data_IF_206904632590
#
_entry.id   IF_206904632590
#
_cell.length_a   1.000
_cell.length_b   1.000
_cell.length_c   1.000
_cell.angle_alpha   90.00
_cell.angle_beta   90.00
_cell.angle_gamma   90.00
#
_symmetry.space_group_name_H-M   'P 1'
#
loop_
_entity.id
_entity.type
_entity.pdbx_description
1 polymer ?
#
# COMPACT_ATOMS: atom_id res chain seq x y z
N UNK A 1 40.92 0.52 19.10
CA UNK A 1 41.14 2.16 19.21
C UNK A 1 42.72 1.91 19.57
N UNK A 2 43.65 2.00 18.61
CA UNK A 2 44.95 2.01 18.42
C UNK A 2 45.93 3.11 19.50
N UNK A 3 46.47 2.32 19.99
CA UNK A 3 47.40 2.76 21.19
C UNK A 3 48.73 3.77 20.70
N UNK A 4 48.83 4.87 21.26
CA UNK A 4 49.58 5.75 21.02
C UNK A 4 50.76 5.37 20.80
N UNK A 5 51.21 5.36 19.30
CA UNK A 5 53.05 4.80 19.21
C UNK A 5 53.93 5.84 20.08
N UNK A 6 54.36 5.75 21.03
CA UNK A 6 54.86 6.82 21.98
C UNK A 6 56.23 6.06 21.67
N UNK A 7 57.33 7.16 20.70
CA UNK A 7 58.29 6.83 20.91
C UNK A 7 59.38 7.03 21.92
N UNK A 8 59.95 6.20 21.97
CA UNK A 8 60.87 5.95 23.18
C UNK A 8 62.46 6.16 23.13
N UNK A 9 63.02 6.71 23.76
CA UNK A 9 64.71 7.35 24.03
C UNK A 9 65.33 5.97 24.25
N UNK A 10 66.03 5.73 23.91
CA UNK A 10 67.22 4.71 23.43
C UNK A 10 69.09 5.05 23.78
N UNK A 11 68.81 6.29 23.73
CA UNK A 11 70.29 7.05 23.66
C UNK A 11 70.88 5.96 25.08
N UNK A 12 70.92 7.20 26.35
CA UNK A 12 71.17 6.97 27.83
C UNK A 12 70.31 6.43 28.64
N UNK A 13 69.13 6.13 28.32
CA UNK A 13 68.05 5.59 29.48
C UNK A 13 67.02 4.55 28.61
N UNK A 14 66.51 3.29 29.83
CA UNK A 14 65.92 2.52 29.38
C UNK A 14 64.99 2.30 28.68
N UNK A 15 64.18 3.12 28.00
CA UNK A 15 63.21 3.58 27.12
C UNK A 15 62.03 4.80 27.96
N UNK A 16 62.30 5.86 28.50
CA UNK A 16 61.35 7.00 29.02
C UNK A 16 60.81 7.20 27.77
N UNK A 17 59.74 7.74 27.50
CA UNK A 17 59.24 8.60 26.72
C UNK A 17 59.69 9.73 25.55
N UNK A 18 60.32 9.43 24.70
CA UNK A 18 60.84 10.27 23.88
C UNK A 18 59.46 11.74 23.88
N UNK A 19 60.18 12.71 24.08
CA UNK A 19 59.52 14.24 24.02
C UNK A 19 60.03 15.08 22.77
N UNK A 20 61.48 15.22 23.27
CA UNK A 20 62.09 15.92 22.32
C UNK A 20 62.89 15.15 20.84
N UNK A 21 62.49 16.17 19.79
CA UNK A 21 63.63 15.64 18.70
C UNK A 21 64.29 16.50 18.27
N UNK A 22 65.75 16.20 18.23
CA UNK A 22 66.90 17.05 17.61
C UNK A 22 67.03 16.65 16.06
N UNK A 23 66.88 17.86 15.29
CA UNK A 23 67.28 17.62 13.65
C UNK A 23 68.59 17.18 13.61
N UNK A 24 69.46 18.22 14.19
CA UNK A 24 71.09 18.23 14.09
C UNK A 24 71.13 16.95 14.54
N UNK A 25 71.38 16.48 15.23
CA UNK A 25 71.54 14.80 15.72
C UNK A 25 70.37 12.92 15.16
N UNK A 26 69.69 13.84 14.24
CA UNK A 26 68.83 13.45 13.42
C UNK A 26 68.07 12.23 14.91
N UNK A 27 68.16 12.14 16.33
CA UNK A 27 67.84 11.57 17.52
C UNK A 27 66.94 12.14 18.31
N UNK A 28 66.06 11.06 18.91
CA UNK A 28 64.54 11.07 19.62
C UNK A 28 65.30 11.44 21.14
N UNK A 29 65.08 12.08 22.21
CA UNK A 29 65.00 12.24 23.91
C UNK A 29 64.20 12.56 24.44
N UNK A 30 64.33 11.59 26.04
CA UNK A 30 63.80 12.48 26.36
C UNK A 30 64.13 13.68 27.28
N UNK A 31 63.76 14.72 27.89
CA UNK A 31 64.09 15.58 28.66
C UNK A 31 65.68 15.89 29.12
N UNK A 32 65.42 14.95 29.92
CA UNK A 32 66.77 14.85 30.59
C UNK A 32 67.99 14.31 29.75
N UNK A 33 67.82 13.19 28.64
CA UNK A 33 68.67 12.36 27.76
C UNK A 33 69.39 13.75 26.65
N UNK A 34 68.28 14.99 26.73
CA UNK A 34 68.73 15.61 25.54
C UNK A 34 69.40 16.79 26.41
N UNK A 35 69.00 17.45 27.51
CA UNK A 35 70.19 17.93 28.37
C UNK A 35 71.53 17.52 28.31
N UNK A 36 71.58 15.99 28.91
CA UNK A 36 73.02 15.28 29.47
C UNK A 36 73.59 15.56 27.42
N UNK A 37 72.83 15.41 26.74
CA UNK A 37 73.60 15.11 25.25
C UNK A 37 74.30 16.84 24.99
N UNK A 38 73.72 17.36 25.12
CA UNK A 38 74.06 18.72 24.84
C UNK A 38 74.25 19.72 25.33
N UNK A 39 74.09 19.63 26.76
CA UNK A 39 74.58 20.55 27.86
C UNK A 39 76.04 20.80 27.97
N UNK A 40 76.72 19.53 27.39
CA UNK A 40 77.85 19.37 27.88
C UNK A 40 78.75 19.68 26.86
N UNK A 41 78.63 19.26 25.49
CA UNK A 41 79.65 19.26 24.66
C UNK A 41 79.42 20.39 23.76
N UNK A 42 79.78 21.32 23.59
CA UNK A 42 80.41 22.72 22.64
C UNK A 42 80.12 22.67 21.45
N UNK A 43 79.98 21.40 20.55
CA UNK A 43 79.80 21.15 19.65
C UNK A 43 77.98 20.90 19.42
N UNK A 44 77.55 20.82 20.44
CA UNK A 44 75.79 19.94 20.18
C UNK A 44 75.20 21.08 21.32
N UNK A 45 75.26 21.97 21.98
CA UNK A 45 74.96 23.25 22.72
C UNK A 45 74.24 24.28 21.86
N UNK A 46 74.50 24.55 20.53
CA UNK A 46 74.03 24.97 19.58
C UNK A 46 72.66 24.04 19.02
N UNK A 47 72.52 23.38 19.38
CA UNK A 47 70.93 22.01 18.25
C UNK A 47 69.96 22.44 19.42
N UNK A 48 68.72 22.61 18.67
CA UNK A 48 67.29 23.67 19.15
C UNK A 48 66.90 22.04 19.45
N UNK A 49 66.19 21.71 20.36
CA UNK A 49 65.06 20.64 20.53
C UNK A 49 63.75 21.20 19.81
N UNK A 50 62.63 20.29 19.13
CA UNK A 50 61.82 20.13 18.36
C UNK A 50 60.62 19.21 19.41
N UNK A 51 59.67 20.11 19.53
CA UNK A 51 58.53 19.25 20.96
C UNK A 51 58.09 17.98 20.03
N UNK A 52 58.05 18.55 18.28
CA UNK A 52 56.83 17.71 17.84
C UNK A 52 58.08 16.61 17.00
N UNK A 53 57.68 16.02 17.60
CA UNK A 53 58.22 14.64 16.87
C UNK A 53 58.44 14.38 15.38
N UNK A 54 58.80 14.28 14.12
CA UNK A 54 58.36 13.74 13.09
C UNK A 54 58.27 12.50 12.76
N UNK A 55 57.51 11.70 12.23
CA UNK A 55 57.36 10.83 11.45
C UNK A 55 58.90 10.38 11.15
N UNK A 56 59.84 9.29 11.81
CA UNK A 56 60.90 8.41 11.40
C UNK A 56 60.57 7.50 10.56
N UNK A 57 61.73 7.57 9.54
CA UNK A 57 62.17 6.49 8.88
C UNK A 57 62.00 5.03 9.22
N UNK A 58 61.12 3.97 9.75
CA UNK A 58 61.33 2.44 10.31
C UNK A 58 62.70 1.90 9.75
N UNK A 59 63.66 2.16 8.86
CA UNK A 59 64.58 2.07 8.93
C UNK A 59 65.52 2.60 9.03
N UNK A 60 65.76 3.53 8.53
CA UNK A 60 66.80 4.69 9.10
C UNK A 60 67.01 5.65 10.15
N UNK A 61 66.32 5.60 10.85
CA UNK A 61 65.69 6.63 12.03
C UNK A 61 65.39 8.37 11.51
N UNK A 62 65.65 8.24 10.91
CA UNK A 62 65.49 9.90 10.09
C UNK A 62 64.29 10.64 9.98
N UNK A 63 63.90 11.76 9.61
CA UNK A 63 62.44 11.99 9.24
C UNK A 63 61.90 11.93 7.88
N UNK A 64 60.96 11.79 7.73
CA UNK A 64 60.10 11.29 6.24
C UNK A 64 59.71 12.73 6.00
N UNK A 65 60.50 13.34 4.95
CA UNK A 65 60.91 14.96 3.94
C UNK A 65 60.50 14.54 2.53
N UNK A 66 61.07 13.15 2.18
CA UNK A 66 60.89 13.23 0.64
C UNK A 66 59.46 12.17 0.21
N UNK A 67 58.88 12.41 -0.77
CA UNK A 67 57.66 11.42 -1.85
C UNK A 67 58.43 11.00 -2.50
N UNK A 68 58.31 9.56 -2.72
CA UNK A 68 58.64 8.66 -3.59
C UNK A 68 57.77 8.68 -4.79
N UNK A 69 57.94 9.25 -6.11
CA UNK A 69 56.51 9.34 -6.70
C UNK A 69 56.24 7.65 -7.96
N UNK A 70 57.10 6.72 -7.32
CA UNK A 70 57.14 5.59 -8.23
C UNK A 70 56.35 4.98 -7.14
N UNK A 71 56.32 4.81 -5.97
CA UNK A 71 55.98 3.42 -4.91
C UNK A 71 54.79 4.46 -4.44
N UNK A 72 55.04 5.61 -4.24
CA UNK A 72 53.79 6.23 -3.61
C UNK A 72 53.65 6.29 -2.44
N UNK A 73 54.48 6.30 -2.02
CA UNK A 73 55.14 6.85 0.15
C UNK A 73 56.30 7.42 0.32
N UNK A 74 56.44 7.71 1.06
CA UNK A 74 56.91 8.64 2.17
C UNK A 74 58.39 8.67 2.56
N UNK A 75 59.67 9.03 2.31
CA UNK A 75 60.57 7.87 2.65
C UNK A 75 61.30 9.32 3.04
N UNK A 76 62.75 9.10 3.79
CA UNK A 76 63.77 9.59 4.61
C UNK A 76 64.99 9.92 3.18
N UNK A 77 65.67 11.34 3.89
CA UNK A 77 66.71 11.78 2.94
C UNK A 77 67.90 10.16 2.90
N UNK A 78 68.39 9.13 3.70
CA UNK A 78 69.11 7.97 3.51
C UNK A 78 68.18 7.20 2.85
N UNK A 79 67.12 6.40 2.38
CA UNK A 79 66.50 6.17 1.44
C UNK A 79 66.74 6.33 0.03
N UNK A 80 66.47 8.28 0.01
CA UNK A 80 67.11 8.44 -1.13
C UNK A 80 68.31 8.13 -1.84
N UNK A 81 69.09 8.56 -0.93
CA UNK A 81 70.82 8.29 -0.94
C UNK A 81 71.25 6.85 -1.63
N UNK A 82 70.56 6.06 -0.64
CA UNK A 82 70.58 4.86 -1.07
C UNK A 82 70.14 4.08 -2.69
N UNK A 83 69.10 4.63 -3.58
CA UNK A 83 68.54 4.39 -4.09
C UNK A 83 68.86 5.61 -5.28
N UNK A 84 69.95 5.27 -6.45
CA UNK A 84 70.11 6.26 -7.29
C UNK A 84 69.22 6.12 -8.87
N UNK A 85 67.54 6.32 -8.67
CA UNK A 85 68.23 7.81 -9.01
C UNK A 85 67.94 8.67 -9.04
N UNK A 86 68.17 10.06 -9.16
CA UNK A 86 67.29 11.56 -8.27
C UNK A 86 66.02 12.12 -8.55
N UNK A 87 65.39 11.54 -9.31
CA UNK A 87 64.16 12.01 -10.28
C UNK A 87 62.52 10.89 -9.87
N UNK A 88 63.04 10.51 -9.26
CA UNK A 88 62.40 9.69 -8.33
C UNK A 88 61.69 10.24 -7.16
N UNK A 89 62.27 11.16 -6.84
CA UNK A 89 61.77 11.86 -5.54
C UNK A 89 61.83 13.11 -5.86
N UNK A 90 60.40 13.86 -4.70
CA UNK A 90 60.57 15.22 -4.13
C UNK A 90 60.31 15.65 -3.47
N UNK A 91 60.09 16.99 -2.53
CA UNK A 91 60.28 17.48 -1.28
C UNK A 91 58.93 16.91 -1.36
N UNK A 92 57.96 16.62 0.07
CA UNK A 92 57.13 16.14 0.44
C UNK A 92 55.92 17.61 0.02
N UNK A 93 56.23 18.28 0.56
CA UNK A 93 55.78 19.66 0.71
C UNK A 93 55.17 19.79 -0.63
N UNK A 94 56.28 19.94 -1.65
CA UNK A 94 56.12 20.35 -3.08
C UNK A 94 54.50 19.62 -3.73
N UNK A 95 54.57 18.18 -3.12
CA UNK A 95 53.86 17.03 -3.72
C UNK A 95 52.36 16.93 -3.27
N UNK A 96 52.84 17.61 -2.21
CA UNK A 96 51.13 17.52 -1.15
C UNK A 96 50.63 19.21 -1.72
N UNK A 97 51.66 20.00 -1.93
CA UNK A 97 50.76 21.29 -2.42
C UNK A 97 50.36 21.11 -3.71
N UNK A 98 51.25 20.60 -4.10
CA UNK A 98 51.06 21.07 -6.15
C UNK A 98 49.86 20.49 -6.71
N UNK A 99 50.25 19.10 -6.20
CA UNK A 99 49.31 17.56 -6.55
C UNK A 99 48.16 16.64 -5.87
N UNK A 100 48.55 16.38 -4.47
CA UNK A 100 47.85 15.90 -3.69
C UNK A 100 46.19 16.90 -3.31
N UNK A 101 47.22 17.98 -2.70
CA UNK A 101 45.58 19.12 -2.23
C UNK A 101 45.07 19.21 -3.59
N UNK A 102 45.36 20.04 -4.76
CA UNK A 102 44.84 19.99 -5.65
C UNK A 102 43.64 18.80 -6.51
N UNK A 103 44.25 17.57 -7.05
CA UNK A 103 43.48 16.54 -7.17
C UNK A 103 42.45 15.93 -6.01
N UNK A 104 42.90 15.79 -4.50
CA UNK A 104 42.11 15.52 -3.91
C UNK A 104 40.57 16.74 -3.67
N UNK A 105 40.73 17.80 -4.14
CA UNK A 105 39.85 19.19 -4.02
C UNK A 105 38.90 18.56 -5.21
N UNK A 106 39.61 18.15 -6.61
CA UNK A 106 38.43 18.06 -7.77
C UNK A 106 38.06 16.77 -7.35
N UNK A 107 38.49 15.83 -6.67
CA UNK A 107 37.45 14.38 -6.21
C UNK A 107 36.59 14.86 -5.53
N UNK A 108 36.69 15.53 -4.27
CA UNK A 108 35.81 16.11 -3.60
C UNK A 108 34.40 16.85 -3.92
N UNK A 109 35.12 18.15 -4.69
CA UNK A 109 33.45 18.81 -5.68
C UNK A 109 33.27 17.77 -6.61
N UNK A 110 33.68 16.97 -6.95
CA UNK A 110 32.61 16.20 -8.07
C UNK A 110 31.84 14.90 -7.59
N UNK A 111 32.36 14.91 -6.55
CA UNK A 111 31.63 14.07 -5.50
C UNK A 111 30.36 14.71 -4.49
N UNK A 112 30.61 16.25 -4.51
CA UNK A 112 29.46 16.91 -3.80
C UNK A 112 28.37 17.05 -4.81
N UNK A 113 28.93 17.47 -6.39
CA UNK A 113 28.53 17.68 -7.21
C UNK A 113 27.47 16.39 -7.98
N UNK A 114 27.80 15.22 -7.60
CA UNK A 114 27.36 13.95 -8.28
C UNK A 114 25.70 13.66 -6.82
N UNK A 115 26.23 13.98 -5.68
CA UNK A 115 25.62 13.64 -4.58
C UNK A 115 24.06 14.76 -4.95
N UNK A 116 24.70 16.27 -4.79
CA UNK A 116 23.46 16.97 -5.51
C UNK A 116 22.52 16.77 -6.40
N UNK A 117 23.40 16.15 -7.48
CA UNK A 117 22.11 15.98 -8.37
C UNK A 117 21.80 14.93 -8.46
N UNK A 118 22.13 13.85 -7.72
CA UNK A 118 21.48 12.58 -7.46
C UNK A 118 20.42 12.64 -6.35
N UNK A 119 20.55 13.45 -5.86
CA UNK A 119 19.45 13.96 -4.54
C UNK A 119 18.46 14.58 -5.11
N UNK A 120 18.50 15.49 -6.36
CA UNK A 120 17.94 16.27 -7.08
C UNK A 120 16.90 15.55 -7.74
N UNK A 121 17.34 14.21 -8.22
CA UNK A 121 16.76 13.31 -9.13
C UNK A 121 15.71 12.45 -8.35
N UNK A 122 16.44 11.93 -7.65
CA UNK A 122 15.61 11.05 -6.59
C UNK A 122 14.47 11.66 -5.50
N UNK A 123 14.58 12.88 -5.07
CA UNK A 123 13.24 13.41 -4.67
C UNK A 123 12.42 13.95 -5.54
N UNK A 124 12.72 14.13 -6.75
CA UNK A 124 11.72 14.21 -8.10
C UNK A 124 11.18 13.21 -8.26
N UNK A 125 11.61 12.26 -8.62
CA UNK A 125 11.61 10.57 -9.38
C UNK A 125 10.44 9.90 -8.19
N UNK A 126 10.40 10.51 -6.36
CA UNK A 126 10.41 9.88 -5.54
C UNK A 126 8.84 10.67 -5.21
N UNK A 127 8.98 12.01 -5.56
CA UNK A 127 7.34 12.61 -5.29
C UNK A 127 6.51 12.52 -6.79
N UNK A 128 7.12 12.69 -7.48
CA UNK A 128 6.02 11.90 -8.65
C UNK A 128 5.86 10.09 -8.84
N UNK A 129 6.70 9.24 -8.31
CA UNK A 129 5.91 7.92 -7.82
C UNK A 129 4.72 8.22 -7.08
N UNK A 130 5.43 9.18 -5.50
CA UNK A 130 3.78 9.24 -5.01
C UNK A 130 2.77 9.99 -5.47
N UNK A 131 2.43 11.00 -5.80
CA UNK A 131 1.68 11.39 -7.10
C UNK A 131 0.96 10.72 -7.59
N UNK A 132 1.64 9.68 -8.34
CA UNK A 132 0.95 8.70 -9.09
C UNK A 132 0.00 7.71 -8.36
N UNK A 133 0.76 7.47 -7.44
CA UNK A 133 0.00 6.40 -6.28
C UNK A 133 -0.94 6.69 -5.85
N UNK A 134 -0.81 8.13 -5.16
CA UNK A 134 -1.73 8.39 -4.79
C UNK A 134 -3.53 8.70 -5.71
N UNK A 135 -3.10 9.55 -6.57
CA UNK A 135 -3.80 9.22 -7.47
C UNK A 135 -4.57 7.57 -8.04
N UNK A 136 -3.76 7.19 -8.25
CA UNK A 136 -4.31 5.53 -8.81
C UNK A 136 -4.80 4.95 -7.24
N UNK A 137 -5.07 4.98 -5.99
CA UNK A 137 -5.28 5.05 -4.99
C UNK A 137 -6.81 5.73 -5.04
N UNK A 138 -6.86 7.13 -5.36
CA UNK A 138 -8.72 7.56 -5.49
C UNK A 138 -8.90 6.95 -6.62
N UNK A 139 -8.88 7.26 -7.99
CA UNK A 139 -9.38 6.49 -8.54
C UNK A 139 -9.78 5.16 -8.15
N UNK A 140 -9.04 4.04 -7.65
CA UNK A 140 -9.73 2.40 -6.85
C UNK A 140 -11.09 3.10 -6.21
N UNK A 141 -10.56 3.84 -5.26
CA UNK A 141 -11.89 4.09 -4.10
C UNK A 141 -12.92 4.80 -4.88
N UNK A 142 -13.13 5.67 -5.88
CA UNK A 142 -14.07 6.63 -6.70
C UNK A 142 -14.53 4.62 -7.73
N UNK A 143 -14.16 4.07 -8.26
CA UNK A 143 -14.49 2.71 -9.19
C UNK A 143 -15.31 1.52 -7.85
N UNK A 144 -14.76 1.23 -6.69
CA UNK A 144 -15.03 0.71 -5.86
C UNK A 144 -16.96 1.13 -5.40
N UNK A 145 -16.70 2.82 -5.26
CA UNK A 145 -18.41 3.39 -4.86
C UNK A 145 -18.85 3.10 -5.81
N UNK A 146 -18.69 3.56 -7.63
CA UNK A 146 -19.20 3.60 -8.50
C UNK A 146 -19.95 2.01 -8.67
N UNK A 147 -19.24 0.72 -8.61
CA UNK A 147 -19.76 -0.67 -8.57
C UNK A 147 -20.68 -0.64 -7.38
N UNK A 148 -20.81 -0.24 -6.21
CA UNK A 148 -21.80 -0.35 -5.64
C UNK A 148 -23.02 0.55 -5.52
N UNK A 149 -22.96 1.34 -6.01
CA UNK A 149 -23.76 2.47 -6.58
C UNK A 149 -24.57 1.74 -7.51
N UNK A 150 -23.73 1.35 -8.41
CA UNK A 150 -24.36 0.09 -9.88
C UNK A 150 -25.19 -0.78 -9.24
N UNK A 151 -24.89 -1.64 -8.14
CA UNK A 151 -25.66 -2.73 -7.89
C UNK A 151 -26.44 -2.08 -6.87
N UNK A 152 -26.84 -1.43 -6.14
CA UNK A 152 -27.55 -0.64 -5.59
C UNK A 152 -28.78 -0.07 -6.73
N UNK A 153 -28.37 0.60 -7.41
CA UNK A 153 -29.48 0.61 -9.09
C UNK A 153 -30.23 -0.35 -9.44
N UNK A 154 -28.89 -1.23 -9.56
CA UNK A 154 -29.51 -2.75 -10.16
C UNK A 154 -30.67 -3.37 -9.03
N UNK A 155 -30.58 -3.83 -7.91
CA UNK A 155 -31.12 -4.34 -6.98
C UNK A 155 -33.08 -3.91 -6.74
N UNK A 156 -32.26 -1.80 -6.83
CA UNK A 156 -33.23 -1.36 -6.75
C UNK A 156 -34.60 -1.79 -8.04
N UNK A 157 -33.95 -1.51 -9.34
CA UNK A 157 -35.21 -1.90 -10.11
C UNK A 157 -35.48 -3.29 -9.93
N UNK A 158 -35.18 -4.42 -9.86
CA UNK A 158 -35.47 -5.76 -9.44
C UNK A 158 -36.70 -5.56 -8.73
N UNK A 159 -36.27 -4.58 -7.13
CA UNK A 159 -37.98 -4.87 -6.22
C UNK A 159 -38.66 -4.15 -6.69
N UNK A 160 -38.18 -2.91 -7.61
CA UNK A 160 -39.48 -2.44 -8.44
C UNK A 160 -40.43 -3.49 -9.03
N UNK A 161 -39.34 -3.88 -9.90
CA UNK A 161 -40.36 -4.70 -10.90
C UNK A 161 -40.90 -6.17 -10.35
N UNK A 162 -40.67 -6.59 -9.08
CA UNK A 162 -40.93 -7.73 -8.33
C UNK A 162 -42.49 -7.04 -7.53
N UNK A 163 -42.29 -6.21 -7.10
CA UNK A 163 -43.62 -5.61 -6.98
C UNK A 163 -44.64 -5.21 -7.56
N UNK A 164 -44.27 -4.51 -8.80
CA UNK A 164 -45.13 -4.35 -10.14
C UNK A 164 -45.69 -5.52 -10.35
N UNK A 165 -44.72 -6.47 -10.49
CA UNK A 165 -45.63 -8.16 -11.11
C UNK A 165 -46.65 -8.45 -10.02
N UNK A 166 -46.46 -8.71 -8.66
CA UNK A 166 -47.03 -8.58 -7.72
C UNK A 166 -48.09 -7.84 -7.07
N UNK A 167 -48.32 -6.48 -7.58
CA UNK A 167 -49.61 -5.82 -7.77
C UNK A 167 -50.46 -6.08 -8.96
N UNK A 168 -49.94 -6.59 -10.16
CA UNK A 168 -50.70 -6.91 -11.63
C UNK A 168 -51.45 -8.23 -10.93
N UNK A 169 -50.21 -9.36 -10.35
CA UNK A 169 -50.95 -10.75 -9.94
C UNK A 169 -52.14 -10.69 -9.13
N UNK A 170 -51.94 -9.30 -7.93
CA UNK A 170 -53.36 -9.36 -6.88
C UNK A 170 -54.07 -8.47 -7.79
N UNK A 171 -54.24 -7.29 -8.55
CA UNK A 171 -55.18 -7.26 -9.15
C UNK A 171 -55.75 -8.60 -9.91
N UNK A 172 -55.39 -8.56 -11.21
CA UNK A 172 -55.39 -10.20 -11.57
C UNK A 172 -56.36 -11.13 -11.22
N UNK A 173 -55.82 -11.44 -9.99
CA UNK A 173 -56.61 -12.66 -9.05
C UNK A 173 -57.79 -12.01 -8.59
N UNK A 174 -57.91 -10.69 -7.90
CA UNK A 174 -59.22 -10.19 -7.57
C UNK A 174 -60.35 -10.07 -8.66
N UNK A 175 -59.92 -10.02 -10.12
CA UNK A 175 -60.91 -9.90 -10.74
C UNK A 175 -61.43 -10.88 -11.62
N UNK A 176 -60.60 -11.91 -11.87
CA UNK A 176 -60.63 -13.49 -11.82
C UNK A 176 -61.18 -14.50 -10.73
N UNK A 177 -61.09 -13.84 -9.47
CA UNK A 177 -61.32 -14.87 -8.53
C UNK A 177 -63.22 -15.45 -8.48
N UNK A 178 -63.38 -16.35 -8.07
CA UNK A 178 -64.97 -16.78 -8.03
C UNK A 178 -65.90 -15.83 -7.47
N UNK A 179 -64.58 -15.48 -6.49
CA UNK A 179 -65.83 -14.32 -5.37
C UNK A 179 -66.14 -13.00 -6.40
N UNK A 180 -65.35 -12.51 -7.13
CA UNK A 180 -66.24 -11.73 -7.90
C UNK A 180 -67.43 -11.89 -8.37
N UNK A 181 -66.99 -12.76 -9.28
CA UNK A 181 -68.56 -12.98 -9.84
C UNK A 181 -69.80 -13.33 -8.78
N UNK A 182 -69.64 -13.67 -7.63
CA UNK A 182 -70.79 -14.40 -6.48
C UNK A 182 -71.03 -12.89 -6.14
N UNK A 183 -69.97 -11.80 -5.93
CA UNK A 183 -70.35 -9.73 -5.45
C UNK A 183 -70.95 -9.18 -6.67
N UNK A 184 -70.65 -9.97 -7.49
CA UNK A 184 -71.23 -8.73 -8.26
C UNK A 184 -72.76 -9.78 -8.64
N UNK A 185 -73.48 -10.40 -8.91
CA UNK A 185 -74.83 -11.68 -8.74
C UNK A 185 -75.47 -10.60 -7.24
N UNK A 186 -74.63 -10.92 -5.58
CA UNK A 186 -75.29 -10.53 -4.90
C UNK A 186 -75.48 -9.24 -4.86
N UNK A 187 -74.64 -8.25 -5.86
CA UNK A 187 -75.05 -6.84 -5.99
C UNK A 187 -76.19 -6.91 -6.85
N UNK A 188 -76.25 -7.11 -8.18
CA UNK A 188 -77.55 -7.36 -8.72
C UNK A 188 -78.98 -7.65 -7.97
N UNK A 189 -79.20 -8.77 -6.81
CA UNK A 189 -79.88 -9.07 -6.32
C UNK A 189 -80.42 -8.39 -5.67
N UNK A 190 -79.53 -7.55 -4.63
CA UNK A 190 -79.56 -6.10 -3.93
C UNK A 190 -80.30 -5.44 -4.60
N UNK A 191 -80.13 -4.75 -5.97
CA UNK A 191 -80.36 -3.80 -6.63
C UNK A 191 -81.92 -3.88 -6.89
N UNK A 192 -81.82 -5.50 -7.16
CA UNK A 192 -83.64 -5.87 -7.55
C UNK A 192 -84.44 -5.48 -6.05
N UNK A 193 -83.82 -6.15 -5.31
CA UNK A 193 -84.81 -5.67 -3.69
C UNK A 193 -84.69 -4.37 -3.45
N UNK A 194 -83.75 -3.50 -3.45
CA UNK A 194 -84.07 -2.18 -3.42
C UNK A 194 -84.70 -1.50 -4.49
N UNK A 195 -85.14 -2.23 -5.71
CA UNK A 195 -86.51 -1.26 -6.09
C UNK A 195 -87.62 -1.96 -6.15
N UNK A 196 -87.77 -2.98 -5.91
CA UNK A 196 -88.94 -3.60 -5.36
C UNK A 196 -89.33 -2.91 -4.05
N UNK A 197 -88.57 -3.30 -3.13
CA UNK A 197 -88.97 -2.57 -1.62
C UNK A 197 -89.59 -0.85 -2.00
N UNK A 198 -88.66 -0.12 -3.32
CA UNK A 198 -89.23 1.38 -3.64
C UNK A 198 -90.47 1.08 -4.28
N UNK A 199 -90.90 0.66 -4.98
CA UNK A 199 -92.24 0.02 -5.41
C UNK A 199 -93.39 0.19 -4.26
N UNK A 200 -93.18 -0.79 -3.32
CA UNK A 200 -94.01 -1.28 -2.46
C UNK A 200 -94.55 -0.34 -1.70
N UNK A 201 -93.71 0.78 -1.34
CA UNK A 201 -94.23 2.29 -1.10
C UNK A 201 -94.61 3.17 -2.13
N UNK A 202 -95.23 3.10 -3.45
CA UNK A 202 -95.92 3.48 -4.57
C UNK A 202 -97.45 3.60 -4.46
N UNK A 203 -98.03 4.35 -5.20
CA UNK A 203 -99.38 4.34 -5.43
C UNK A 203 -99.82 3.04 -5.70
N UNK A 204 -101.25 2.31 -5.54
CA UNK A 204 -101.28 1.52 -6.11
C UNK A 204 -101.99 0.80 -7.21
N UNK A 205 -102.17 1.83 -8.10
CA UNK A 205 -102.16 1.46 -9.68
C UNK A 205 -100.59 1.35 -10.23
N UNK A 206 -99.35 1.79 -9.51
CA UNK A 206 -98.93 1.38 -9.82
C UNK A 206 -97.73 0.58 -9.65
N UNK A 207 -97.88 0.16 -8.61
CA UNK A 207 -97.82 -1.13 -8.05
C UNK A 207 -98.19 -2.16 -8.85
N UNK A 208 -99.68 -2.20 -8.90
CA UNK A 208 -100.32 -3.00 -9.75
C UNK A 208 -99.86 -3.26 -11.32
N UNK A 209 -99.68 -2.60 -12.10
CA UNK A 209 -99.11 -2.37 -13.49
C UNK A 209 -97.21 -2.99 -12.94
N UNK A 210 -96.78 -2.38 -12.45
CA UNK A 210 -94.90 -2.91 -12.55
C UNK A 210 -94.76 -4.42 -11.48
N UNK A 211 -95.31 -4.63 -10.99
CA UNK A 211 -95.16 -5.38 -9.84
C UNK A 211 -94.49 -7.07 -10.55
N UNK A 212 -95.61 -7.35 -11.78
CA UNK A 212 -94.91 -8.63 -12.78
C UNK A 212 -93.45 -8.58 -13.01
N UNK A 213 -93.46 -7.05 -13.55
CA UNK A 213 -91.80 -6.93 -14.06
C UNK A 213 -90.50 -6.85 -13.07
N UNK A 214 -91.03 -6.25 -11.61
CA UNK A 214 -89.67 -6.35 -10.62
C UNK A 214 -89.75 -7.84 -9.97
N UNK A 215 -91.23 -8.51 -10.00
CA UNK A 215 -90.98 -9.83 -9.68
C UNK A 215 -90.23 -11.18 -10.27
N UNK A 216 -90.26 -10.83 -11.59
CA UNK A 216 -89.79 -11.91 -12.60
C UNK A 216 -88.08 -11.11 -12.66
N UNK A 217 -87.41 -9.48 -12.22
CA UNK A 217 -86.07 -9.59 -12.01
C UNK A 217 -85.51 -10.09 -10.85
N UNK A 218 -86.00 -9.85 -9.61
CA UNK A 218 -86.23 -10.51 -8.50
C UNK A 218 -85.95 -12.09 -8.29
N UNK A 219 -87.10 -12.74 -8.82
CA UNK A 219 -86.72 -13.94 -9.21
C UNK A 219 -85.60 -14.31 -10.03
N UNK A 220 -85.14 -13.45 -11.07
CA UNK A 220 -84.08 -14.10 -12.12
C UNK A 220 -83.10 -13.91 -11.39
N UNK A 221 -82.99 -13.06 -10.90
CA UNK A 221 -81.52 -12.07 -10.12
C UNK A 221 -81.20 -13.80 -9.14
N UNK A 222 -82.76 -13.91 -8.48
CA UNK A 222 -82.34 -14.90 -6.99
C UNK A 222 -81.81 -16.66 -7.45
N UNK A 223 -82.34 -16.56 -8.95
CA UNK A 223 -81.94 -18.39 -9.47
C UNK A 223 -80.66 -18.33 -10.15
N UNK A 224 -80.13 -17.16 -10.30
CA UNK A 224 -78.88 -17.00 -10.83
C UNK A 224 -77.85 -16.67 -8.87
N UNK A 225 -78.41 -16.62 -8.16
CA UNK A 225 -77.29 -16.92 -6.98
C UNK A 225 -76.77 -18.38 -6.70
N UNK A 226 -75.91 -19.11 -6.60
CA UNK A 226 -75.41 -20.26 -6.63
C UNK A 226 -75.83 -20.77 -4.85
N UNK A 227 -76.43 -21.91 -5.01
CA UNK A 227 -77.36 -22.81 -3.70
C UNK A 227 -76.32 -22.41 -2.40
N UNK A 228 -75.33 -23.23 -2.80
CA UNK A 228 -74.97 -23.20 -1.55
C UNK A 228 -72.95 -22.56 -1.55
N UNK A 229 -72.53 -21.94 -0.83
CA UNK A 229 -71.16 -21.50 -0.29
C UNK A 229 -70.31 -22.52 -0.63
N UNK A 230 -70.08 -24.34 -0.30
CA UNK A 230 -69.40 -25.02 -0.30
C UNK A 230 -69.72 -25.86 -1.92
N UNK A 231 -70.03 -25.19 -3.31
CA UNK A 231 -70.45 -25.67 -4.42
C UNK A 231 -69.37 -25.27 -5.11
N UNK A 232 -69.03 -23.69 -4.72
CA UNK A 232 -67.89 -23.17 -5.00
C UNK A 232 -66.60 -23.65 -4.76
N UNK A 233 -65.70 -24.41 -5.43
CA UNK A 233 -64.33 -24.89 -5.26
C UNK A 233 -63.74 -23.89 -5.57
N UNK A 234 -64.02 -23.54 -3.80
CA UNK A 234 -62.75 -21.83 -3.62
C UNK A 234 -61.53 -22.20 -3.08
N UNK A 235 -60.37 -21.88 -3.66
CA UNK A 235 -59.32 -22.12 -3.90
C UNK A 235 -58.57 -22.03 -2.21
N UNK A 236 -57.93 -22.50 -0.84
CA UNK A 236 -57.97 -22.09 -0.18
C UNK A 236 -56.30 -21.49 -0.09
N UNK A 237 -56.08 -20.49 -0.07
CA UNK A 237 -55.14 -19.84 -0.31
C UNK A 237 -53.77 -19.64 0.84
N UNK A 238 -52.73 -20.45 1.39
CA UNK A 238 -52.05 -20.61 2.54
C UNK A 238 -50.65 -19.80 1.46
N UNK A 239 -50.47 -18.78 2.02
CA UNK A 239 -49.09 -17.58 1.85
C UNK A 239 -48.07 -18.03 2.63
N UNK A 240 -47.52 -18.87 2.31
CA UNK A 240 -46.09 -19.42 2.80
C UNK A 240 -44.93 -18.72 2.86
N UNK A 241 -44.51 -17.70 3.54
CA UNK A 241 -43.32 -17.00 3.72
C UNK A 241 -41.54 -17.78 3.72
N UNK A 242 -41.17 -18.04 2.68
CA UNK A 242 -39.61 -18.60 2.67
C UNK A 242 -38.86 -17.49 3.09
N UNK A 243 -38.29 -17.98 4.65
CA UNK A 243 -37.05 -16.86 4.78
C UNK A 243 -35.66 -17.71 4.51
N UNK A 244 -35.92 -18.33 3.71
CA UNK A 244 -34.57 -18.84 3.35
C UNK A 244 -33.23 -17.99 2.71
N UNK A 245 -33.92 -17.11 2.13
CA UNK A 245 -32.99 -15.77 1.40
C UNK A 245 -32.06 -14.44 2.13
N UNK A 246 -32.82 -14.51 3.54
CA UNK A 246 -32.80 -13.40 4.59
C UNK A 246 -31.04 -13.60 4.88
N UNK A 247 -30.79 -15.29 4.75
CA UNK A 247 -29.78 -15.80 5.88
C UNK A 247 -28.53 -15.70 4.96
N UNK A 248 -28.89 -15.18 3.35
CA UNK A 248 -27.64 -15.37 2.07
C UNK A 248 -27.01 -13.83 2.04
N UNK A 249 -27.74 -13.14 2.82
CA UNK A 249 -26.99 -11.79 1.96
C UNK A 249 -25.97 -11.60 2.83
N UNK A 250 -26.20 -11.74 4.67
CA UNK A 250 -24.80 -11.63 5.26
C UNK A 250 -23.73 -12.28 4.72
N UNK A 251 -23.88 -13.50 4.40
CA UNK A 251 -22.84 -14.56 4.11
C UNK A 251 -21.88 -13.70 2.51
N UNK A 252 -22.91 -13.28 1.69
CA UNK A 252 -22.43 -12.44 0.63
C UNK A 252 -22.06 -10.87 0.90
N UNK A 253 -22.27 -10.56 1.72
CA UNK A 253 -21.74 -9.36 2.43
C UNK A 253 -20.25 -9.51 3.14
N UNK A 254 -20.51 -10.42 3.94
CA UNK A 254 -18.75 -11.18 4.81
C UNK A 254 -17.86 -11.37 3.83
N UNK A 255 -18.26 -12.13 2.62
CA UNK A 255 -16.95 -12.25 1.39
C UNK A 255 -16.26 -11.12 1.03
N UNK A 256 -16.40 -9.94 1.94
CA UNK A 256 -16.16 -8.72 0.84
C UNK A 256 -15.74 -8.05 2.29
N UNK A 257 -15.35 -8.52 3.51
CA UNK A 257 -15.30 -8.57 4.54
C UNK A 257 -13.71 -8.85 5.30
N UNK A 258 -13.92 -9.98 4.85
CA UNK A 258 -12.39 -10.91 5.89
C UNK A 258 -11.56 -10.98 5.18
N UNK A 259 -10.42 -10.69 5.83
CA UNK A 259 -8.47 -11.27 6.13
C UNK A 259 -8.43 -12.06 4.93
N UNK A 260 -9.12 -13.30 5.43
CA UNK A 260 -8.53 -14.58 4.35
C UNK A 260 -9.87 -14.74 3.04
N UNK A 261 -10.65 -14.23 2.87
CA UNK A 261 -11.72 -14.16 1.85
C UNK A 261 -11.28 -14.19 0.68
N UNK A 262 -10.62 -13.46 0.43
CA UNK A 262 -9.46 -13.43 -1.06
C UNK A 262 -8.56 -14.47 -1.26
N UNK A 263 -7.51 -14.95 0.07
CA UNK A 263 -7.34 -16.55 -0.17
C UNK A 263 -8.08 -17.82 -0.51
N UNK A 264 -9.09 -18.02 -0.17
CA UNK A 264 -9.97 -18.63 -1.20
C UNK A 264 -10.72 -18.77 -2.03
N UNK A 265 -10.44 -17.16 -2.85
CA UNK A 265 -11.76 -16.80 -3.83
C UNK A 265 -10.51 -16.72 -5.07
N UNK A 266 -10.40 -17.67 -5.20
CA UNK A 266 -8.91 -17.85 -6.89
C UNK A 266 -10.33 -17.24 -8.12
N UNK A 267 -11.43 -17.05 -7.53
CA UNK A 267 -12.62 -17.45 -8.98
C UNK A 267 -13.73 -16.08 -8.60
N UNK A 268 -13.53 -14.80 -7.87
CA UNK A 268 -14.02 -13.91 -7.81
C UNK A 268 -13.14 -12.92 -9.13
N UNK A 269 -14.32 -12.43 -10.41
CA UNK A 269 -13.92 -11.88 -10.57
C UNK A 269 -13.56 -10.53 -10.31
N UNK A 270 -13.22 -9.68 -9.21
CA UNK A 270 -12.57 -8.56 -8.77
C UNK A 270 -11.39 -9.19 -8.68
N UNK A 271 -10.36 -10.05 -7.83
CA UNK A 271 -9.10 -10.31 -7.88
C UNK A 271 -8.78 -10.61 -9.61
N UNK A 272 -9.12 -11.55 -10.01
CA UNK A 272 -8.91 -11.25 -11.77
C UNK A 272 -8.90 -10.05 -12.55
N UNK A 273 -9.96 -9.45 -12.19
CA UNK A 273 -10.12 -7.86 -12.65
C UNK A 273 -9.40 -6.83 -12.19
N UNK A 274 -8.77 -6.91 -11.02
CA UNK A 274 -7.53 -6.30 -10.41
C UNK A 274 -6.40 -6.92 -11.19
N UNK A 275 -5.98 -8.37 -10.96
CA UNK A 275 -5.27 -8.41 -11.44
C UNK A 275 -4.44 -7.66 -13.07
N UNK A 276 -5.72 -8.26 -14.20
CA UNK A 276 -5.58 -7.86 -15.60
C UNK A 276 -5.54 -6.17 -15.50
N UNK A 277 -6.16 -5.26 -14.47
CA UNK A 277 -5.71 -3.66 -14.71
C UNK A 277 -4.36 -3.02 -14.17
N UNK A 278 -3.54 -3.77 -13.21
CA UNK A 278 -2.62 -3.68 -12.58
C UNK A 278 -1.79 -3.76 -13.58
N UNK A 279 -1.92 -5.08 -14.41
CA UNK A 279 -0.70 -5.30 -15.42
C UNK A 279 0.35 -6.47 -14.75
N UNK A 280 0.10 -7.11 -13.67
CA UNK A 280 1.06 -7.75 -12.47
C UNK A 280 0.95 -8.93 -13.37
N UNK A 281 1.53 -9.27 -14.60
CA UNK A 281 1.99 -10.72 -15.51
C UNK A 281 2.99 -11.16 -14.14
N UNK A 282 2.68 -11.86 -13.17
CA UNK A 282 3.78 -12.72 -12.61
C UNK A 282 3.43 -14.05 -13.29
N UNK A 283 4.97 -14.22 -13.40
CA UNK A 283 4.74 -15.44 -14.08
C UNK A 283 4.57 -16.86 -12.79
N UNK A 284 4.11 -16.88 -12.25
CA UNK A 284 3.22 -17.87 -10.93
C UNK A 284 3.38 -19.45 -11.68
N UNK A 285 3.09 -19.73 -12.97
CA UNK A 285 3.05 -21.12 -13.32
C UNK A 285 4.50 -21.30 -13.55
N UNK A 286 4.79 -22.38 -12.99
CA UNK A 286 5.99 -23.36 -13.79
C UNK A 286 5.55 -23.55 -15.24
N UNK A 287 6.75 -22.83 -16.39
CA UNK A 287 5.87 -22.82 -17.36
C UNK A 287 6.50 -24.73 -17.78
N UNK A 288 6.61 -25.37 -17.51
CA UNK A 288 6.45 -26.79 -17.85
C UNK A 288 5.12 -27.42 -17.49
N UNK A 289 4.55 -27.30 -16.43
CA UNK A 289 3.38 -28.09 -15.99
C UNK A 289 2.58 -27.07 -15.41
N UNK A 290 2.46 -25.86 -15.84
CA UNK A 290 1.54 -24.68 -15.42
C UNK A 290 0.89 -25.11 -14.12
N UNK A 291 1.46 -25.53 -13.05
CA UNK A 291 1.69 -25.98 -11.73
C UNK A 291 1.86 -23.97 -10.68
N UNK A 292 1.23 -23.69 -9.55
CA UNK A 292 1.47 -22.85 -8.92
C UNK A 292 2.67 -22.71 -8.10
N UNK A 293 3.50 -22.19 -8.07
CA UNK A 293 4.80 -22.07 -7.76
C UNK A 293 4.11 -21.90 -5.81
N UNK A 294 3.98 -22.91 -5.14
CA UNK A 294 4.24 -22.55 -3.66
C UNK A 294 4.81 -21.53 -2.74
N UNK A 295 6.33 -21.52 -3.36
CA UNK A 295 7.39 -21.57 -2.87
C UNK A 295 8.10 -19.75 -2.98
N UNK A 296 7.19 -18.91 -4.21
CA UNK A 296 7.42 -18.00 -4.29
C UNK A 296 6.59 -16.92 -3.60
N UNK A 297 7.51 -16.35 -2.97
CA UNK A 297 7.14 -15.20 -1.93
C UNK A 297 5.99 -13.83 -2.33
N UNK A 298 4.64 -14.26 -2.12
CA UNK A 298 3.58 -13.39 -2.40
C UNK A 298 3.93 -12.05 -2.55
N UNK A 299 4.17 -11.27 -3.53
CA UNK A 299 4.00 -9.64 -3.20
C UNK A 299 2.80 -8.85 -2.41
N UNK A 300 1.61 -9.91 -2.74
CA UNK A 300 0.38 -9.59 -2.21
C UNK A 300 0.60 -9.15 -0.40
N UNK A 301 1.60 -9.71 0.20
CA UNK A 301 1.77 -9.93 1.36
C UNK A 301 2.33 -8.59 2.28
N UNK A 302 2.88 -8.17 1.30
CA UNK A 302 3.64 -6.80 1.47
C UNK A 302 2.93 -5.87 1.22
N UNK A 303 1.94 -5.72 0.26
CA UNK A 303 1.51 -4.34 -0.18
C UNK A 303 0.16 -4.55 0.07
N UNK A 304 -0.46 -5.66 1.00
CA UNK A 304 -1.99 -5.69 1.76
C UNK A 304 -1.57 -5.33 2.96
N UNK A 305 -0.43 -5.84 3.80
CA UNK A 305 0.15 -5.47 5.14
C UNK A 305 0.15 -3.87 4.96
N UNK A 306 0.98 -3.44 4.09
CA UNK A 306 1.11 -1.68 4.08
C UNK A 306 -0.25 -1.12 3.78
N UNK A 307 -1.24 -1.65 3.10
CA UNK A 307 -2.63 -0.85 2.83
C UNK A 307 -2.83 -0.73 3.98
N UNK A 308 -3.35 -2.11 4.79
CA UNK A 308 -4.01 -2.91 6.20
C UNK A 308 -3.47 -1.80 7.48
N UNK A 309 -2.24 -1.45 7.18
CA UNK A 309 -1.72 -0.82 8.40
C UNK A 309 -1.72 0.24 8.39
N UNK A 310 -2.18 1.35 6.85
CA UNK A 310 -1.84 2.70 7.06
C UNK A 310 -3.63 2.86 6.20
N UNK A 311 -4.24 2.58 6.68
CA UNK A 311 -5.83 2.90 6.98
C UNK A 311 -6.54 2.02 8.28
N UNK A 312 -5.37 1.82 9.13
CA UNK A 312 -5.74 2.16 10.70
C UNK A 312 -5.05 3.65 11.45
#
# INVERSE_FOLDING_TARGET
>A
MATPNHSVCLEYCSGSVATLYCPQCSAIYCADCFSREHDGNKRKEAHQPVNKIPELCKKHGHSLEFYDLTQQTIVCLLCVKEDFPTNRYDLLGNVVDTRHKSRLRKCIDKGREKIASYHEDVLKSFEEEKEAFLSTVQICKLEIKAHFDALREALAKREQELTRHLDVTSKLFLVNSPYHEVKDRCTKLQSAIEEAEQLMNDEPEKVAREQPSYMARVQSASKSLIKEPGELNLPTISVEFDNSMSSLIPKHGELLEGENGLDDCCCCFCCCWLRDKMGIDGKYQNAKNKEYDATAEKPYSALYKFLYFSLK
#
